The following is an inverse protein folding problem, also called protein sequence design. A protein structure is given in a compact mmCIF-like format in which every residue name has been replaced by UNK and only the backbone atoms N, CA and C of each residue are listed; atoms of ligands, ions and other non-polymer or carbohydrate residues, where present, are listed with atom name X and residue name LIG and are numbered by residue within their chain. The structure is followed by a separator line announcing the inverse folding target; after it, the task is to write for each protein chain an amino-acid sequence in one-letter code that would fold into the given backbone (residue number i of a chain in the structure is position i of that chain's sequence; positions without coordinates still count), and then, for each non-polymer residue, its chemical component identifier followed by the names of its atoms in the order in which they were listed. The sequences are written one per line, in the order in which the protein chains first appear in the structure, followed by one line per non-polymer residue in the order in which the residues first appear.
data_IF_291498706626
#
_entry.id   IF_291498706626
#
_cell.length_a   1.000
_cell.length_b   1.000
_cell.length_c   1.000
_cell.angle_alpha   90.00
_cell.angle_beta   90.00
_cell.angle_gamma   90.00
#
_symmetry.space_group_name_H-M   'P 1'
#
loop_
_entity.id
_entity.type
_entity.pdbx_description
1 polymer ?
#
# COMPACT_ATOMS: atom_id res chain seq x y z
N UNK A 1 15.25 23.36 25.32
CA UNK A 1 15.60 22.96 26.74
C UNK A 1 14.14 22.30 26.27
N UNK A 2 13.44 21.72 26.57
CA UNK A 2 13.61 20.42 26.03
C UNK A 2 12.56 19.24 26.18
N UNK A 3 11.61 19.18 25.36
CA UNK A 3 10.20 18.82 25.33
C UNK A 3 10.51 17.27 24.16
N UNK A 4 11.27 17.25 23.55
CA UNK A 4 11.47 16.16 22.65
C UNK A 4 12.22 15.02 22.77
N UNK A 5 13.23 15.31 24.13
CA UNK A 5 14.35 15.02 24.71
C UNK A 5 13.74 13.60 25.56
N UNK A 6 12.74 13.79 26.28
CA UNK A 6 11.71 13.14 27.15
C UNK A 6 11.28 11.82 26.15
N UNK A 7 10.95 11.80 25.06
CA UNK A 7 10.31 10.98 24.34
C UNK A 7 10.91 10.01 23.60
N UNK A 8 12.36 9.98 23.68
CA UNK A 8 13.51 9.22 22.93
C UNK A 8 14.42 8.77 23.72
N UNK A 9 13.91 8.34 25.04
CA UNK A 9 15.12 8.12 26.15
C UNK A 9 14.80 6.52 26.85
N UNK A 10 15.38 5.86 25.57
CA UNK A 10 15.74 4.40 26.26
C UNK A 10 16.98 3.78 26.33
N UNK A 11 17.29 3.40 28.04
CA UNK A 11 18.74 3.73 28.17
C UNK A 11 19.48 2.27 27.22
N UNK A 12 20.27 2.69 26.67
CA UNK A 12 22.10 1.48 26.00
C UNK A 12 22.37 0.76 26.79
N UNK A 13 21.74 -0.55 26.98
CA UNK A 13 22.13 -2.05 27.53
C UNK A 13 23.62 -2.05 26.71
N UNK A 14 24.69 -2.46 26.53
CA UNK A 14 25.56 -3.24 25.44
C UNK A 14 25.10 -4.66 25.22
N UNK A 15 24.10 -4.47 24.23
CA UNK A 15 23.74 -5.96 23.58
C UNK A 15 24.86 -6.41 22.79
N UNK A 16 25.37 -7.41 23.01
CA UNK A 16 26.64 -8.82 22.34
C UNK A 16 26.03 -8.37 20.63
N UNK A 17 26.42 -7.84 19.87
CA UNK A 17 26.38 -8.37 18.87
C UNK A 17 27.13 -9.01 18.01
N UNK A 18 25.78 -10.49 18.21
CA UNK A 18 25.76 -11.40 17.50
C UNK A 18 25.40 -11.24 16.04
N UNK A 19 26.88 -10.92 15.38
CA UNK A 19 26.77 -10.94 13.43
C UNK A 19 25.85 -12.51 13.08
N UNK A 20 24.39 -11.77 12.96
CA UNK A 20 23.66 -13.10 12.25
C UNK A 20 24.30 -12.62 11.14
N UNK A 21 24.26 -13.88 10.61
CA UNK A 21 24.67 -14.22 8.50
C UNK A 21 23.63 -13.12 8.13
N UNK A 22 23.70 -12.36 7.10
CA UNK A 22 22.95 -11.94 6.45
C UNK A 22 22.29 -12.80 5.73
N UNK A 23 20.78 -13.32 6.17
CA UNK A 23 19.65 -13.57 6.34
C UNK A 23 19.58 -13.40 4.43
N UNK A 24 19.53 -14.35 3.82
CA UNK A 24 19.57 -13.93 1.98
C UNK A 24 18.05 -13.45 1.64
N UNK A 25 18.57 -12.26 0.94
CA UNK A 25 16.78 -11.43 0.83
C UNK A 25 16.12 -12.14 -0.03
N UNK A 26 15.02 -12.95 0.31
CA UNK A 26 14.44 -13.50 -0.26
C UNK A 26 13.97 -12.76 -1.43
N UNK A 27 13.41 -11.70 -1.53
CA UNK A 27 13.40 -11.02 -2.41
C UNK A 27 13.73 -10.62 -3.39
N UNK A 28 15.42 -10.69 -3.68
CA UNK A 28 16.28 -10.24 -4.53
C UNK A 28 15.88 -10.76 -5.64
N UNK A 29 15.63 -9.89 -6.46
CA UNK A 29 15.22 -10.10 -8.36
C UNK A 29 13.64 -9.91 -8.27
N UNK A 30 12.44 -9.49 -7.36
CA UNK A 30 11.20 -9.49 -7.09
C UNK A 30 10.85 -7.79 -6.97
N UNK A 31 10.17 -7.52 -7.67
CA UNK A 31 9.86 -6.01 -7.45
C UNK A 31 7.96 -5.52 -7.19
N UNK A 32 7.91 -4.81 -6.26
CA UNK A 32 6.53 -4.77 -6.02
C UNK A 32 5.62 -4.34 -6.87
N UNK A 33 4.48 -5.10 -7.25
CA UNK A 33 3.29 -4.75 -7.78
C UNK A 33 2.41 -3.57 -7.20
N UNK A 34 2.01 -2.51 -7.42
CA UNK A 34 1.56 -1.52 -6.52
C UNK A 34 0.02 -1.79 -7.56
N UNK A 35 -1.15 -1.37 -6.00
CA UNK A 35 -2.08 -1.58 -6.10
C UNK A 35 -3.00 -0.69 -6.11
N UNK A 36 -2.55 0.35 -7.33
CA UNK A 36 -3.07 1.50 -7.74
C UNK A 36 -2.11 1.91 -8.99
N UNK A 37 -2.50 2.46 -10.08
CA UNK A 37 -1.18 2.68 -11.05
C UNK A 37 -2.59 4.36 -11.18
N UNK A 38 -1.79 4.82 -12.54
CA UNK A 38 -2.32 5.83 -13.12
C UNK A 38 -3.79 5.51 -13.70
N UNK A 39 -4.63 6.54 -13.76
CA UNK A 39 -6.21 5.88 -14.18
C UNK A 39 -5.79 6.33 -15.46
N UNK A 40 -6.49 6.19 -16.70
CA UNK A 40 -6.46 6.79 -18.28
C UNK A 40 -6.96 8.13 -17.93
N UNK A 41 -6.27 8.80 -19.18
CA UNK A 41 -6.69 10.68 -18.97
C UNK A 41 -8.18 10.75 -19.19
N UNK A 42 -8.72 10.02 -20.19
CA UNK A 42 -10.45 10.14 -20.78
C UNK A 42 -11.51 9.95 -19.46
N UNK A 43 -11.20 9.71 -18.24
CA UNK A 43 -11.71 9.08 -16.83
C UNK A 43 -11.31 10.75 -15.90
N UNK A 44 -10.41 11.22 -16.63
CA UNK A 44 -9.76 12.78 -16.01
C UNK A 44 -11.26 13.69 -15.50
N UNK A 45 -11.95 13.66 -16.37
CA UNK A 45 -13.05 14.66 -15.97
C UNK A 45 -14.01 14.47 -15.47
N UNK A 46 -14.43 13.27 -15.99
CA UNK A 46 -15.92 12.48 -14.94
C UNK A 46 -15.40 12.45 -13.81
N UNK A 47 -14.54 11.88 -13.67
CA UNK A 47 -14.23 11.66 -12.04
C UNK A 47 -14.14 12.85 -10.92
N UNK A 48 -13.25 13.57 -11.70
CA UNK A 48 -12.99 14.91 -11.22
C UNK A 48 -13.97 15.61 -10.92
N UNK A 49 -15.84 15.89 -11.61
CA UNK A 49 -16.75 16.13 -11.26
C UNK A 49 -17.49 15.37 -10.64
N UNK A 50 -17.59 14.13 -10.52
CA UNK A 50 -18.18 13.20 -9.37
C UNK A 50 -17.40 13.69 -8.20
N UNK A 51 -16.23 13.88 -7.68
CA UNK A 51 -15.13 13.46 -6.78
C UNK A 51 -15.92 15.05 -5.90
N UNK A 52 -15.53 15.77 -7.06
CA UNK A 52 -15.86 17.49 -6.35
C UNK A 52 -17.30 17.97 -6.20
N UNK A 53 -18.34 17.03 -7.04
CA UNK A 53 -19.71 17.39 -6.50
C UNK A 53 -20.34 16.62 -4.80
N UNK A 54 -19.59 15.46 -5.04
CA UNK A 54 -19.99 14.97 -3.97
C UNK A 54 -19.27 15.58 -2.83
N UNK A 55 -17.67 16.11 -2.48
CA UNK A 55 -16.95 16.84 -1.57
C UNK A 55 -17.60 18.44 -0.88
N UNK A 56 -18.06 18.92 -2.29
CA UNK A 56 -18.95 19.98 -2.18
C UNK A 56 -20.61 19.42 -1.86
N UNK A 57 -21.10 18.70 -1.96
CA UNK A 57 -22.43 18.57 -1.31
C UNK A 57 -22.24 17.91 0.41
N UNK A 58 -20.72 17.73 0.70
CA UNK A 58 -20.48 17.40 2.06
C UNK A 58 -20.00 19.00 2.87
N UNK A 59 -19.28 20.04 2.23
CA UNK A 59 -19.08 21.29 2.11
C UNK A 59 -19.04 22.02 1.52
N UNK A 60 -20.17 22.76 1.26
CA UNK A 60 -20.78 23.81 0.51
C UNK A 60 -19.83 25.00 0.19
N UNK A 61 -18.97 25.49 1.00
CA UNK A 61 -18.40 26.84 1.23
C UNK A 61 -16.96 26.24 1.07
N UNK A 62 -16.55 25.40 0.52
CA UNK A 62 -15.02 24.80 0.22
C UNK A 62 -14.86 24.76 -1.52
N UNK A 63 -13.39 24.93 -1.46
CA UNK A 63 -13.20 24.97 -2.99
C UNK A 63 -12.11 23.45 -3.21
N UNK A 64 -12.30 22.62 -4.10
CA UNK A 64 -11.89 21.31 -4.26
C UNK A 64 -10.95 21.79 -5.35
N UNK A 65 -9.51 21.18 -5.42
CA UNK A 65 -8.58 20.65 -6.54
C UNK A 65 -8.31 19.15 -6.69
N UNK A 66 -8.73 17.89 -7.98
CA UNK A 66 -8.32 17.02 -7.93
C UNK A 66 -6.58 16.99 -8.14
N UNK A 67 -5.97 16.30 -7.60
CA UNK A 67 -4.15 16.32 -7.67
C UNK A 67 -3.46 15.41 -8.50
N UNK A 68 -4.55 14.03 -8.00
CA UNK A 68 -3.74 12.84 -8.59
C UNK A 68 -5.64 11.84 -8.59
N UNK A 69 -5.58 11.41 -9.88
CA UNK A 69 -6.18 10.39 -10.27
C UNK A 69 -5.54 8.63 -10.34
N UNK A 70 -5.88 7.88 -9.66
CA UNK A 70 -5.80 6.41 -9.57
C UNK A 70 -6.55 5.32 -9.77
N UNK A 71 -6.40 4.54 -10.65
CA UNK A 71 -7.05 3.41 -11.29
C UNK A 71 -6.49 1.91 -10.56
N UNK A 72 -7.42 1.23 -9.44
CA UNK A 72 -6.89 0.04 -9.39
C UNK A 72 -5.95 -0.86 -10.23
N UNK A 73 -4.87 -1.24 -9.78
CA UNK A 73 -4.13 -1.99 -10.89
C UNK A 73 -4.97 -3.64 -11.32
N UNK A 74 -4.65 -4.18 -12.41
CA UNK A 74 -5.84 -5.08 -12.87
C UNK A 74 -5.16 -6.01 -12.28
N UNK A 75 -3.57 -6.20 -12.54
CA UNK A 75 -2.96 -7.27 -12.17
C UNK A 75 -2.78 -7.71 -10.88
N UNK A 76 -2.67 -6.69 -9.97
CA UNK A 76 -2.67 -6.80 -8.40
C UNK A 76 -4.28 -7.46 -7.88
N UNK A 77 -4.97 -6.72 -8.34
CA UNK A 77 -6.16 -7.12 -8.22
C UNK A 77 -6.71 -8.69 -8.83
N UNK A 78 -6.38 -9.08 -9.93
CA UNK A 78 -6.61 -10.45 -10.07
C UNK A 78 -5.75 -11.66 -9.37
N UNK A 79 -4.68 -11.18 -8.99
CA UNK A 79 -3.54 -12.17 -8.14
C UNK A 79 -4.17 -11.88 -6.91
N UNK A 80 -4.78 -10.80 -6.44
CA UNK A 80 -5.48 -10.63 -5.33
C UNK A 80 -6.66 -11.83 -4.97
N UNK A 81 -7.30 -11.50 -5.74
CA UNK A 81 -8.58 -12.68 -5.69
C UNK A 81 -8.02 -14.00 -6.24
N UNK A 82 -7.30 -14.40 -6.80
CA UNK A 82 -6.84 -15.56 -6.94
C UNK A 82 -6.31 -16.37 -5.37
N UNK A 83 -5.06 -15.41 -5.06
CA UNK A 83 -4.54 -15.87 -3.28
C UNK A 83 -5.54 -16.13 -2.78
N UNK A 84 -6.41 -14.77 -2.37
CA UNK A 84 -8.00 -14.84 -1.57
C UNK A 84 -8.69 -16.01 -1.80
N UNK A 85 -9.00 -16.71 -3.32
CA UNK A 85 -9.93 -17.70 -2.99
C UNK A 85 -9.42 -19.19 -2.54
N UNK A 86 -8.15 -19.13 -3.31
CA UNK A 86 -7.03 -20.61 -2.26
C UNK A 86 -7.29 -20.74 -0.47
N UNK A 87 -7.06 -19.30 -0.54
CA UNK A 87 -6.29 -18.94 1.04
C UNK A 87 -7.75 -19.51 1.74
N UNK A 88 -9.06 -19.43 1.03
CA UNK A 88 -10.26 -18.95 2.13
C UNK A 88 -10.80 -20.57 1.92
N UNK A 89 -10.23 -21.55 0.64
CA UNK A 89 -10.26 -23.05 0.84
C UNK A 89 -9.51 -23.93 1.30
N UNK A 90 -8.33 -23.33 2.01
CA UNK A 90 -7.15 -23.99 2.43
C UNK A 90 -7.55 -23.78 3.91
N UNK A 91 -8.12 -22.35 3.95
CA UNK A 91 -8.33 -22.24 6.05
C UNK A 91 -9.63 -21.00 6.09
N UNK A 92 -10.82 -21.70 5.97
CA UNK A 92 -12.17 -21.30 5.91
C UNK A 92 -13.10 -20.79 6.85
N UNK A 93 -11.92 -20.68 7.73
CA UNK A 93 -12.30 -20.29 9.40
C UNK A 93 -11.49 -18.86 9.48
N UNK A 94 -10.87 -18.37 8.71
CA UNK A 94 -10.23 -17.77 8.80
C UNK A 94 -10.01 -16.33 8.18
N UNK A 95 -9.50 -15.28 8.52
CA UNK A 95 -10.02 -13.86 7.87
C UNK A 95 -8.52 -13.65 7.45
N UNK A 96 -8.39 -13.91 5.71
CA UNK A 96 -6.89 -13.09 5.20
C UNK A 96 -6.57 -12.30 4.96
N UNK A 97 -5.99 -11.60 4.67
CA UNK A 97 -5.80 -10.22 4.00
C UNK A 97 -4.14 -10.03 3.13
N UNK A 98 -4.62 -10.35 1.76
CA UNK A 98 -3.28 -10.13 0.99
C UNK A 98 -2.39 -8.53 1.19
N UNK A 99 -0.95 -8.64 1.97
CA UNK A 99 -0.65 -7.51 2.14
C UNK A 99 0.17 -7.07 1.28
N UNK A 100 1.05 -7.61 0.19
CA UNK A 100 1.69 -7.05 -0.92
C UNK A 100 2.22 -8.62 -1.95
N UNK A 101 1.86 -7.90 -3.15
CA UNK A 101 2.45 -8.67 -4.09
C UNK A 101 3.53 -8.58 -4.98
N UNK A 102 4.38 -9.39 -5.20
CA UNK A 102 5.48 -8.88 -6.22
C UNK A 102 5.49 -9.73 -7.35
N UNK A 103 6.49 -9.27 -8.65
CA UNK A 103 6.52 -10.06 -9.46
C UNK A 103 7.84 -9.77 -9.96
N UNK A 104 8.40 -11.13 -10.73
CA UNK A 104 10.01 -11.39 -10.70
C UNK A 104 10.59 -10.44 -12.40
N UNK A 105 11.65 -9.61 -12.02
CA UNK A 105 11.94 -8.67 -13.02
C UNK A 105 12.58 -9.83 -14.07
N UNK A 106 12.20 -10.60 -15.18
CA UNK A 106 12.73 -10.90 -16.31
C UNK A 106 13.87 -9.83 -16.69
N UNK A 107 15.48 -9.97 -16.55
CA UNK A 107 16.11 -8.89 -16.85
C UNK A 107 17.33 -10.07 -17.73
#
# INVERSE_FOLDING_TARGET
MGFFQRLFGKSREPEVRQTAEPVPNELDGWEPVPGFIPADKEDYELVSVIATAIAAGDYPDSQFKVTRIMQRNPEALTVSLIASSIAAGDYPDSQLTVKSIYTKTNV
#
